data_IF_614066991797
#
_entry.id   IF_614066991797
#
_cell.length_a   1.000
_cell.length_b   1.000
_cell.length_c   1.000
_cell.angle_alpha   90.00
_cell.angle_beta   90.00
_cell.angle_gamma   90.00
#
_symmetry.space_group_name_H-M   'P 1'
#
loop_
_entity.id
_entity.type
_entity.pdbx_description
1 polymer ?
#
# COMPACT_ATOMS: atom_id res chain seq x y z
N UNK A 1 27.88 4.74 -14.40
CA UNK A 1 26.94 3.66 -14.42
C UNK A 1 25.38 3.91 -14.53
N UNK A 2 24.47 4.00 -15.20
CA UNK A 2 23.12 4.34 -15.52
C UNK A 2 22.88 2.74 -15.10
N UNK A 3 21.96 3.12 -13.61
CA UNK A 3 21.06 2.06 -13.02
C UNK A 3 19.49 1.68 -13.79
N UNK A 4 19.24 0.44 -14.11
CA UNK A 4 18.10 0.45 -15.30
C UNK A 4 17.02 0.86 -13.73
N UNK A 5 16.00 1.55 -13.95
CA UNK A 5 15.39 2.13 -13.51
C UNK A 5 14.24 1.11 -13.30
N UNK A 6 13.59 0.24 -12.18
CA UNK A 6 12.36 -1.04 -11.95
C UNK A 6 11.04 -0.44 -12.03
N UNK A 7 9.99 -0.73 -12.58
CA UNK A 7 9.17 -0.26 -12.06
C UNK A 7 8.06 -0.85 -12.24
N UNK A 8 6.95 -1.12 -11.17
CA UNK A 8 6.06 -2.20 -11.04
C UNK A 8 4.92 -2.33 -11.99
N UNK A 9 4.33 -3.22 -12.78
CA UNK A 9 3.20 -3.33 -13.18
C UNK A 9 1.90 -4.60 -12.32
N UNK A 10 1.09 -3.84 -11.90
CA UNK A 10 -0.14 -5.17 -11.30
C UNK A 10 -0.91 -5.54 -12.44
N UNK A 11 -0.75 -6.63 -12.63
CA UNK A 11 -1.90 -7.59 -13.70
C UNK A 11 -2.88 -7.80 -12.62
N UNK A 12 -3.72 -8.65 -12.85
CA UNK A 12 -5.51 -9.03 -12.53
C UNK A 12 -5.00 -9.90 -11.35
N UNK A 13 -4.05 -11.00 -11.47
CA UNK A 13 -3.28 -11.83 -10.19
C UNK A 13 -2.06 -11.87 -10.29
N UNK A 14 -1.15 -10.87 -10.83
CA UNK A 14 0.24 -11.19 -10.21
C UNK A 14 0.35 -9.53 -10.29
N UNK A 15 2.38 -9.63 -10.19
CA UNK A 15 2.37 -8.05 -10.22
C UNK A 15 4.14 -8.56 -11.11
N UNK A 16 4.33 -7.80 -12.09
CA UNK A 16 5.66 -7.93 -12.68
C UNK A 16 6.56 -6.67 -12.58
N UNK A 17 7.84 -6.98 -12.27
CA UNK A 17 8.82 -6.07 -12.16
C UNK A 17 9.55 -6.28 -13.69
N UNK A 18 9.61 -4.64 -14.09
CA UNK A 18 10.00 -4.20 -15.20
C UNK A 18 10.97 -3.68 -15.14
N UNK A 19 12.17 -3.37 -15.73
CA UNK A 19 13.43 -3.14 -15.85
C UNK A 19 13.68 -2.07 -17.02
N UNK A 20 13.56 -0.68 -16.59
CA UNK A 20 13.77 0.40 -17.83
C UNK A 20 15.66 0.54 -17.88
N UNK A 21 16.40 -0.05 -18.94
CA UNK A 21 17.65 0.49 -19.59
C UNK A 21 17.68 2.23 -20.10
N UNK A 22 17.85 3.00 -19.66
CA UNK A 22 17.70 4.21 -20.16
C UNK A 22 19.24 4.68 -21.66
N UNK A 23 19.63 3.23 -21.61
CA UNK A 23 20.94 3.66 -22.51
C UNK A 23 20.10 2.54 -23.83
N UNK A 24 18.94 1.54 -23.52
CA UNK A 24 18.59 1.23 -24.92
C UNK A 24 17.65 1.93 -25.36
N UNK A 25 17.99 1.92 -26.94
CA UNK A 25 17.03 2.72 -27.82
C UNK A 25 15.70 1.54 -28.23
N UNK A 26 15.69 0.98 -28.02
CA UNK A 26 14.37 0.20 -27.82
C UNK A 26 14.05 0.53 -26.42
N UNK A 27 12.92 0.33 -25.67
CA UNK A 27 12.44 0.23 -24.85
C UNK A 27 12.14 -1.59 -24.44
N UNK A 28 13.17 -2.10 -23.99
CA UNK A 28 13.38 -3.90 -23.81
C UNK A 28 13.04 -4.19 -22.64
N UNK A 29 11.61 -3.95 -22.61
CA UNK A 29 10.52 -4.60 -21.32
C UNK A 29 11.12 -6.25 -20.71
N UNK A 30 12.60 -6.08 -20.22
CA UNK A 30 12.81 -7.51 -19.84
C UNK A 30 12.33 -7.82 -18.66
N UNK A 31 11.46 -8.67 -18.60
CA UNK A 31 11.46 -9.50 -16.75
C UNK A 31 11.84 -10.25 -16.68
N UNK A 32 13.04 -10.31 -16.30
CA UNK A 32 14.24 -11.72 -15.87
C UNK A 32 13.70 -12.50 -14.78
N UNK A 33 12.68 -11.49 -13.84
CA UNK A 33 12.44 -11.70 -12.78
C UNK A 33 10.78 -12.57 -12.62
N UNK A 34 10.41 -14.16 -12.11
CA UNK A 34 9.17 -14.85 -12.37
C UNK A 34 8.14 -13.72 -11.44
N UNK A 35 6.89 -13.65 -12.13
CA UNK A 35 5.85 -12.65 -11.89
C UNK A 35 5.46 -13.23 -9.90
N UNK A 36 5.02 -12.17 -9.48
CA UNK A 36 4.70 -12.25 -7.85
C UNK A 36 3.71 -12.36 -7.97
N UNK A 37 2.54 -13.74 -7.63
CA UNK A 37 1.29 -14.49 -7.86
C UNK A 37 1.11 -13.29 -6.39
N UNK A 38 -0.12 -12.58 -6.59
CA UNK A 38 -0.95 -11.91 -5.68
C UNK A 38 -2.42 -12.32 -5.83
N UNK A 39 -3.11 -12.44 -4.10
CA UNK A 39 -4.47 -12.42 -4.35
C UNK A 39 -5.26 -11.74 -5.40
N UNK A 40 -6.40 -12.08 -5.67
CA UNK A 40 -7.26 -11.52 -6.60
C UNK A 40 -8.26 -10.63 -6.33
N UNK A 41 -7.97 -9.30 -5.78
CA UNK A 41 -8.56 -8.51 -4.96
C UNK A 41 -9.28 -7.23 -5.96
N UNK A 42 -9.79 -6.58 -5.57
CA UNK A 42 -10.54 -5.53 -6.26
C UNK A 42 -10.07 -4.05 -5.56
N UNK A 43 -9.39 -4.46 -5.02
CA UNK A 43 -8.90 -2.66 -4.49
C UNK A 43 -7.60 -2.76 -3.86
N UNK A 44 -6.30 -2.32 -4.69
CA UNK A 44 -5.39 -2.04 -4.12
C UNK A 44 -4.61 -0.42 -4.61
N UNK A 45 -3.55 -0.04 -4.31
CA UNK A 45 -2.90 1.17 -4.03
C UNK A 45 -1.34 1.23 -3.65
N UNK A 46 -0.74 1.53 -4.90
CA UNK A 46 0.92 1.77 -4.88
C UNK A 46 1.41 2.93 -4.27
N UNK A 47 2.17 2.58 -3.13
CA UNK A 47 2.81 3.65 -2.09
C UNK A 47 3.30 4.60 -3.03
N UNK A 48 3.39 5.75 -3.27
CA UNK A 48 3.95 6.60 -3.64
C UNK A 48 5.52 6.44 -4.35
N UNK A 49 6.36 5.94 -3.72
CA UNK A 49 7.53 6.29 -3.91
C UNK A 49 7.67 4.15 -5.02
N UNK A 50 6.44 3.46 -5.18
CA UNK A 50 6.77 2.70 -5.85
C UNK A 50 7.18 1.33 -5.12
N UNK A 51 7.46 1.29 -3.78
CA UNK A 51 8.01 -0.04 -3.12
C UNK A 51 7.30 -0.80 -2.46
N UNK A 52 5.91 -0.49 -2.41
CA UNK A 52 5.03 -1.11 -1.89
C UNK A 52 3.34 -1.33 -2.12
N UNK A 53 2.80 -2.12 -2.27
CA UNK A 53 1.70 -2.24 -2.51
C UNK A 53 0.80 -2.71 -1.41
N UNK A 54 -0.62 -1.98 -1.21
CA UNK A 54 -1.72 -2.29 -0.02
C UNK A 54 -2.85 -3.07 -1.09
N UNK A 55 -3.14 -3.72 -0.45
CA UNK A 55 -4.27 -4.92 -1.57
C UNK A 55 -4.96 -5.15 -0.21
N UNK A 56 -6.84 -5.52 -0.25
CA UNK A 56 -7.78 -5.77 0.31
C UNK A 56 -8.18 -7.24 -0.17
N UNK A 57 -7.84 -7.87 0.67
CA UNK A 57 -8.17 -9.52 0.87
C UNK A 57 -9.40 -9.31 1.80
N UNK A 58 -10.16 -10.44 1.17
CA UNK A 58 -11.60 -10.26 1.47
C UNK A 58 -11.68 -11.15 2.56
N UNK A 59 -10.90 -12.63 3.06
CA UNK A 59 -10.44 -13.08 4.02
C UNK A 59 -10.22 -12.30 4.95
N UNK A 60 -8.85 -11.66 4.92
CA UNK A 60 -7.97 -10.98 5.83
C UNK A 60 -7.79 -9.86 6.08
N UNK A 61 -8.44 -8.78 5.44
CA UNK A 61 -8.57 -7.11 5.85
C UNK A 61 -7.37 -6.74 4.42
N UNK A 62 -6.56 -5.66 4.71
CA UNK A 62 -5.41 -4.84 4.35
C UNK A 62 -4.11 -5.58 4.25
N UNK A 63 -3.70 -6.00 3.24
CA UNK A 63 -1.94 -6.74 3.32
C UNK A 63 -1.33 -5.41 2.24
N UNK A 64 -0.34 -5.39 3.22
CA UNK A 64 0.66 -4.33 1.93
C UNK A 64 1.90 -4.99 2.24
N UNK A 65 2.51 -5.38 0.45
CA UNK A 65 3.55 -6.21 -0.16
C UNK A 65 4.61 -4.99 -0.26
N UNK A 66 5.57 -5.40 0.52
CA UNK A 66 6.67 -4.00 0.26
C UNK A 66 7.77 -4.88 -0.80
N UNK A 67 7.84 -4.34 -2.07
CA UNK A 67 9.24 -4.71 -3.03
C UNK A 67 10.39 -4.06 -2.51
N UNK A 68 10.59 -3.13 -1.37
CA UNK A 68 11.98 -2.81 -1.54
C UNK A 68 13.30 -3.43 -1.54
N UNK A 69 12.55 -5.07 -1.68
CA UNK A 69 14.15 -5.74 -1.36
C UNK A 69 14.93 -5.78 -2.89
N UNK A 70 15.23 -4.55 -3.29
CA UNK A 70 16.24 -4.84 -4.14
C UNK A 70 17.63 -4.68 -4.59
N UNK A 71 18.26 -6.41 -4.73
CA UNK A 71 19.65 -6.62 -5.23
C UNK A 71 19.37 -7.73 -5.55
N UNK A 72 18.42 -8.60 -5.62
CA UNK A 72 18.60 -9.97 -5.85
C UNK A 72 16.96 -10.58 -4.99
N UNK A 73 15.70 -10.29 -5.14
CA UNK A 73 14.40 -10.74 -4.33
C UNK A 73 14.76 -12.06 -3.80
N UNK A 74 15.59 -12.47 -3.49
CA UNK A 74 16.30 -13.72 -2.86
C UNK A 74 15.33 -14.61 -1.66
N UNK A 75 14.31 -13.48 -1.20
CA UNK A 75 13.48 -14.11 -0.06
C UNK A 75 12.19 -13.31 -0.87
N UNK A 76 11.90 -13.13 -1.67
CA UNK A 76 10.56 -12.76 -2.25
C UNK A 76 9.77 -11.24 -1.42
N UNK A 77 8.58 -10.90 -2.03
CA UNK A 77 7.76 -9.53 -1.60
C UNK A 77 7.45 -10.06 0.07
N UNK A 78 7.91 -9.32 0.84
CA UNK A 78 7.51 -9.12 2.21
C UNK A 78 6.02 -9.00 2.24
N UNK A 79 4.91 -10.04 2.90
CA UNK A 79 4.03 -9.36 3.10
C UNK A 79 3.61 -9.02 4.53
N UNK A 80 2.96 -7.81 4.63
CA UNK A 80 2.53 -7.02 6.01
C UNK A 80 1.02 -7.43 6.56
N UNK A 81 0.74 -8.05 7.30
CA UNK A 81 -0.91 -8.28 7.46
C UNK A 81 -1.17 -7.02 8.42
N UNK A 82 -2.24 -6.56 7.96
CA UNK A 82 -2.55 -4.76 8.61
C UNK A 82 -3.54 -5.32 9.57
N UNK A 83 -3.23 -6.07 10.54
CA UNK A 83 -3.91 -6.18 11.56
C UNK A 83 -4.70 -5.23 12.63
N UNK A 84 -5.68 -5.92 12.58
CA UNK A 84 -7.68 -5.20 12.80
C UNK A 84 -7.89 -4.42 11.52
N UNK A 85 -8.03 -4.26 10.25
CA UNK A 85 -8.26 -3.31 9.48
C UNK A 85 -9.33 -4.43 8.93
N UNK A 86 -10.48 -3.40 8.46
CA UNK A 86 -11.61 -4.14 8.36
C UNK A 86 -11.67 -4.88 6.25
N UNK A 87 -12.51 -5.93 6.51
CA UNK A 87 -12.51 -7.16 5.44
C UNK A 87 -13.14 -6.33 4.43
N UNK A 88 -14.04 -5.38 5.16
CA UNK A 88 -14.74 -4.21 3.80
C UNK A 88 -14.07 -3.49 3.89
N UNK A 89 -13.47 -2.67 3.78
CA UNK A 89 -12.42 -1.87 3.02
C UNK A 89 -12.59 -1.34 1.96
N UNK A 90 -12.92 -0.55 1.47
CA UNK A 90 -12.98 -0.26 0.28
C UNK A 90 -12.02 0.90 -0.85
N UNK A 91 -11.45 1.83 0.21
CA UNK A 91 -10.39 2.79 0.03
C UNK A 91 -9.11 2.64 0.49
N UNK A 92 -8.27 2.75 -0.23
CA UNK A 92 -6.59 2.82 0.45
C UNK A 92 -5.89 3.81 0.07
N UNK A 93 -5.37 5.21 0.74
CA UNK A 93 -4.91 5.86 0.45
C UNK A 93 -3.38 6.01 0.70
N UNK A 94 -2.62 6.17 0.22
CA UNK A 94 -1.21 6.53 0.73
C UNK A 94 -0.59 7.36 0.71
N UNK A 95 -0.27 8.14 2.04
CA UNK A 95 0.22 9.32 2.32
C UNK A 95 1.02 9.94 0.98
N UNK A 96 1.24 11.27 0.93
CA UNK A 96 2.61 11.49 -0.46
C UNK A 96 4.20 10.99 0.30
N UNK A 97 4.34 10.85 1.37
CA UNK A 97 5.57 10.44 2.01
C UNK A 97 6.11 8.68 2.41
N UNK A 98 4.42 8.17 1.97
CA UNK A 98 4.58 6.66 2.10
C UNK A 98 4.54 6.51 3.54
N UNK A 99 4.34 7.50 4.46
CA UNK A 99 4.71 7.00 6.08
C UNK A 99 3.13 6.34 6.49
N UNK A 100 2.45 7.02 5.93
CA UNK A 100 0.82 6.43 6.84
C UNK A 100 -0.28 6.19 5.40
N UNK A 101 -1.17 4.92 5.61
CA UNK A 101 -2.27 4.71 5.02
C UNK A 101 -3.23 4.72 5.55
N UNK A 102 -4.12 5.65 4.76
CA UNK A 102 -5.82 5.01 5.72
C UNK A 102 -6.58 4.44 4.98
N UNK A 103 -7.03 3.31 5.71
CA UNK A 103 -8.53 2.41 4.51
C UNK A 103 -9.84 3.14 4.95
N UNK A 104 -10.84 2.99 4.14
CA UNK A 104 -12.03 3.32 4.45
C UNK A 104 -12.82 2.24 3.89
N UNK A 105 -13.68 2.24 5.23
CA UNK A 105 -14.52 0.47 4.87
C UNK A 105 -15.77 0.71 4.96
N UNK A 106 -16.89 0.30 4.60
CA UNK A 106 -18.22 0.55 4.13
C UNK A 106 -18.69 -0.22 5.46
N UNK A 107 -19.60 -0.06 7.02
CA UNK A 107 -19.78 -0.37 7.61
C UNK A 107 -21.40 0.23 7.87
N UNK A 108 -22.21 -1.28 8.38
CA UNK A 108 -23.97 -1.18 8.65
C UNK A 108 -23.89 0.55 9.18
N UNK A 109 -25.05 0.51 8.57
CA UNK A 109 -25.71 2.25 9.32
C UNK A 109 -25.96 2.02 11.12
N UNK A 110 -25.65 3.21 11.35
CA UNK A 110 -25.70 2.28 12.93
C UNK A 110 -24.85 1.83 13.90
N UNK A 111 -23.97 1.52 13.22
CA UNK A 111 -22.03 0.17 13.50
C UNK A 111 -21.30 1.75 14.19
N UNK A 112 -20.77 1.20 15.38
CA UNK A 112 -19.56 1.80 16.28
C UNK A 112 -18.45 1.57 15.52
N UNK A 113 -18.25 0.25 14.47
CA UNK A 113 -17.26 0.01 13.98
C UNK A 113 -16.34 1.38 13.06
N UNK A 114 -14.90 1.09 13.54
CA UNK A 114 -14.34 2.21 12.51
C UNK A 114 -14.31 2.06 11.40
N UNK A 115 -15.09 3.33 10.36
CA UNK A 115 -15.37 2.87 9.16
C UNK A 115 -13.95 4.39 8.04
N UNK A 116 -13.27 4.55 9.28
CA UNK A 116 -11.79 5.47 8.64
C UNK A 116 -11.03 4.79 9.78
N UNK A 117 -9.64 4.72 8.86
CA UNK A 117 -8.54 3.87 10.07
C UNK A 117 -7.41 4.76 9.60
N UNK A 118 -6.28 4.99 10.50
CA UNK A 118 -5.06 5.39 9.57
C UNK A 118 -3.70 4.56 10.69
N UNK A 119 -2.86 3.90 9.55
CA UNK A 119 -2.14 3.08 9.77
C UNK A 119 -0.56 3.72 9.74
N UNK A 120 0.01 3.21 10.74
CA UNK A 120 1.32 3.65 10.44
C UNK A 120 3.01 2.40 10.73
N UNK A 121 3.64 2.16 9.53
CA UNK A 121 4.75 1.33 9.60
C UNK A 121 5.60 1.73 10.97
N UNK A 122 5.47 0.69 11.69
CA UNK A 122 6.20 0.11 12.79
C UNK A 122 7.95 0.69 12.63
N UNK A 123 8.69 1.60 13.00
CA UNK A 123 10.34 1.27 12.44
C UNK A 123 11.14 1.45 10.80
N UNK A 124 10.92 2.39 9.99
CA UNK A 124 11.21 2.41 9.03
C UNK A 124 12.73 3.33 8.88
N UNK A 125 12.59 3.69 10.15
CA UNK A 125 14.09 4.63 10.04
C UNK A 125 15.30 4.17 10.44
N UNK A 126 16.65 4.28 9.71
CA UNK A 126 17.90 3.85 9.97
C UNK A 126 18.39 4.46 11.65
N UNK A 127 19.55 4.21 12.01
CA UNK A 127 20.78 4.47 12.43
C UNK A 127 20.57 5.00 14.33
N UNK A 128 19.59 4.34 15.11
CA UNK A 128 19.63 4.56 15.97
C UNK A 128 18.55 3.73 16.90
N UNK A 129 19.37 2.21 17.35
CA UNK A 129 19.03 0.99 17.93
C UNK A 129 17.81 0.98 17.87
N UNK A 130 16.90 0.22 17.46
CA UNK A 130 15.81 -0.61 17.87
C UNK A 130 14.62 -1.07 17.05
N UNK A 131 14.92 -2.46 16.59
CA UNK A 131 13.98 -3.26 15.57
C UNK A 131 12.76 -2.74 15.55
N UNK A 132 11.85 -2.09 14.73
CA UNK A 132 10.86 -2.05 14.09
C UNK A 132 10.65 -3.29 13.76
N UNK A 133 9.42 -4.12 14.24
CA UNK A 133 8.67 -5.11 13.55
C UNK A 133 8.38 -5.21 11.73
N UNK A 134 7.94 -3.69 11.73
CA UNK A 134 7.66 -3.25 10.01
C UNK A 134 6.46 -3.46 9.81
N UNK A 135 5.54 -3.59 11.12
CA UNK A 135 4.07 -3.87 11.40
C UNK A 135 3.63 -2.62 11.06
N UNK A 136 2.51 -2.75 10.72
CA UNK A 136 1.47 -1.46 10.24
C UNK A 136 0.46 -1.31 11.81
N UNK A 137 0.74 -0.32 12.25
CA UNK A 137 0.39 -0.06 13.43
C UNK A 137 -1.34 0.87 13.15
N UNK A 138 -2.25 0.83 14.23
CA UNK A 138 -3.41 1.50 14.29
C UNK A 138 -3.03 3.08 14.94
N UNK A 139 -2.90 4.05 13.97
CA UNK A 139 -2.62 5.32 14.90
C UNK A 139 -3.40 5.93 15.00
N UNK A 140 -5.17 5.87 14.44
CA UNK A 140 -5.98 6.49 14.45
C UNK A 140 -6.95 5.98 14.03
N UNK A 141 -8.89 5.95 14.22
CA UNK A 141 -9.83 5.49 14.41
C UNK A 141 -10.99 6.30 14.27
N UNK A 142 -11.92 5.90 13.36
CA UNK A 142 -12.99 7.33 13.22
C UNK A 142 -14.24 6.70 12.67
N UNK A 143 -15.07 6.86 13.24
CA UNK A 143 -16.73 6.66 12.80
C UNK A 143 -16.89 7.96 12.50
N UNK A 144 -17.62 7.90 11.23
CA UNK A 144 -18.04 8.98 10.48
C UNK A 144 -19.01 8.52 9.45
N UNK A 145 -20.26 8.76 9.49
CA UNK A 145 -21.48 8.08 8.60
C UNK A 145 -21.28 8.51 6.87
N UNK A 146 -20.91 9.78 6.97
CA UNK A 146 -20.73 10.29 5.83
C UNK A 146 -19.79 9.94 4.86
N UNK A 147 -18.72 9.69 5.27
CA UNK A 147 -17.62 9.23 4.47
C UNK A 147 -17.54 7.77 3.81
N UNK A 148 -18.75 6.95 4.49
CA UNK A 148 -19.05 5.26 3.83
C UNK A 148 -18.98 5.89 2.49
N UNK A 149 -19.80 6.49 1.66
CA UNK A 149 -20.85 6.59 0.51
C UNK A 149 -19.57 7.71 -0.36
N UNK A 150 -19.21 8.35 -0.19
CA UNK A 150 -18.46 9.23 -0.89
C UNK A 150 -16.68 8.69 -0.83
N UNK A 151 -15.89 8.59 -1.97
CA UNK A 151 -14.44 8.55 -1.86
C UNK A 151 -14.03 9.60 -2.16
N UNK A 152 -14.25 10.46 -2.71
CA UNK A 152 -14.04 12.01 -3.15
C UNK A 152 -13.59 12.96 -2.38
N UNK A 153 -14.66 12.90 -1.46
CA UNK A 153 -14.70 13.75 -0.56
C UNK A 153 -13.30 13.65 0.35
N UNK A 154 -12.64 12.94 0.00
CA UNK A 154 -11.57 12.42 1.34
C UNK A 154 -9.77 12.42 0.62
N UNK A 155 -9.00 13.43 0.79
CA UNK A 155 -7.67 13.41 0.16
C UNK A 155 -6.13 13.89 0.98
N UNK A 156 -5.53 13.39 0.82
CA UNK A 156 -4.45 13.80 1.47
C UNK A 156 -3.71 15.25 0.99
N UNK A 157 -3.33 15.91 1.26
CA UNK A 157 -2.76 17.31 0.82
C UNK A 157 -1.04 16.89 1.13
N UNK A 158 -0.21 17.92 0.28
CA UNK A 158 1.49 17.34 0.08
C UNK A 158 2.32 17.36 1.40
N UNK A 159 1.81 18.52 2.73
CA UNK A 159 2.14 18.47 4.00
C UNK A 159 1.58 17.43 4.84
N UNK A 160 1.37 16.00 4.74
CA UNK A 160 0.86 15.01 5.04
C UNK A 160 -0.46 15.15 5.86
N UNK A 161 -1.26 16.40 5.68
CA UNK A 161 -2.36 16.35 6.52
C UNK A 161 -3.80 15.70 5.30
N UNK A 162 -4.76 14.69 6.19
CA UNK A 162 -6.08 14.00 5.66
C UNK A 162 -6.67 14.86 5.61
N UNK A 163 -7.17 15.14 4.49
CA UNK A 163 -8.61 16.27 4.72
C UNK A 163 -10.06 15.65 4.01
N UNK A 164 -11.20 15.82 4.73
CA UNK A 164 -12.25 14.96 4.33
C UNK A 164 -13.21 16.54 4.24
N UNK A 165 -14.10 16.48 3.28
CA UNK A 165 -15.18 17.37 3.12
C UNK A 165 -16.55 16.46 3.25
N UNK A 166 -17.05 17.07 4.32
CA UNK A 166 -18.37 16.36 5.32
C UNK A 166 -20.04 17.17 4.99
#
# INVERSE_FOLDING_TARGET
MASSLPFFVRDRDCVKILKLDPNSDEASINSDDPPVMLPKVKVAAWSPDGMALAVVDPAQGVTVIDLSDGEGMRNGPQMHLVNGSSKATQGLFWSPLGSSLVTISVVPKGSTEPNLQIWRRSGSGGCESGGGTGEYLNAASFVHPKLQSDRQVVRWTADETFCGRL
#
